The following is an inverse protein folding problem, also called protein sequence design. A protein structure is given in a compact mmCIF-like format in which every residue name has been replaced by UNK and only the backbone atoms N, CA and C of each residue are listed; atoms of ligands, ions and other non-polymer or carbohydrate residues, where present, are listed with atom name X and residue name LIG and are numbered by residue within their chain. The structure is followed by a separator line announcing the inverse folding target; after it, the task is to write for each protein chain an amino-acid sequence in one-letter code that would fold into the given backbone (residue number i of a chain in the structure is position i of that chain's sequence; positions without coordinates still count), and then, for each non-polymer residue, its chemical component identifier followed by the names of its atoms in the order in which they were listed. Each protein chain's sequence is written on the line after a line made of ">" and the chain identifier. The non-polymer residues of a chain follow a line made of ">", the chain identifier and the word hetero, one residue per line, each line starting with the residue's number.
data_IF_216579235866
#
_entry.id   IF_216579235866
#
_cell.length_a   1.000
_cell.length_b   1.000
_cell.length_c   1.000
_cell.angle_alpha   90.00
_cell.angle_beta   90.00
_cell.angle_gamma   90.00
#
_symmetry.space_group_name_H-M   'P 1'
#
loop_
_entity.id
_entity.type
_entity.pdbx_description
1 polymer ?
#
# COMPACT_ATOMS: atom_id res chain seq x y z
N UNK A 1 -20.44 28.20 41.63
CA UNK A 1 -21.51 29.02 41.26
C UNK A 1 -20.36 29.88 39.77
N UNK A 2 -21.81 30.45 38.75
CA UNK A 2 -21.41 31.25 38.09
C UNK A 2 -21.16 30.44 36.42
N UNK A 3 -22.42 29.98 35.94
CA UNK A 3 -22.90 29.37 34.34
C UNK A 3 -22.37 30.52 33.47
N UNK A 4 -21.87 30.72 32.66
CA UNK A 4 -22.08 31.65 31.33
C UNK A 4 -22.52 31.16 30.17
N UNK A 5 -23.79 31.40 29.71
CA UNK A 5 -24.91 30.78 28.79
C UNK A 5 -24.52 32.33 27.36
N UNK A 6 -24.17 31.68 25.90
CA UNK A 6 -24.37 32.74 25.12
C UNK A 6 -25.10 31.90 23.94
N UNK A 7 -25.80 32.69 23.56
CA UNK A 7 -27.23 32.40 22.84
C UNK A 7 -26.72 31.86 21.12
N UNK A 8 -27.45 31.13 20.88
CA UNK A 8 -27.77 30.72 19.51
C UNK A 8 -28.24 32.19 18.34
N UNK A 9 -28.10 32.22 17.18
CA UNK A 9 -28.52 32.98 16.05
C UNK A 9 -28.79 32.71 15.08
N UNK A 10 -29.28 32.12 14.58
CA UNK A 10 -30.00 31.46 12.95
C UNK A 10 -29.84 32.50 12.04
N UNK A 11 -29.56 32.03 11.25
CA UNK A 11 -30.33 33.74 9.99
C UNK A 11 -30.47 32.50 8.85
N UNK A 12 -32.05 32.44 8.74
CA UNK A 12 -32.62 32.15 7.72
C UNK A 12 -32.61 33.29 6.50
N UNK A 13 -32.42 32.85 5.18
CA UNK A 13 -32.72 33.96 3.75
C UNK A 13 -33.57 33.06 3.35
N UNK A 14 -34.76 33.69 2.97
CA UNK A 14 -35.70 32.99 1.79
C UNK A 14 -35.77 33.66 0.56
N UNK A 15 -35.46 32.78 -0.63
CA UNK A 15 -35.72 32.76 -1.93
C UNK A 15 -35.99 33.96 -2.40
N UNK A 16 -36.02 33.93 -3.93
CA UNK A 16 -36.79 34.85 -4.93
C UNK A 16 -36.52 33.54 -6.35
N UNK A 17 -37.89 32.84 -6.42
CA UNK A 17 -38.09 32.28 -7.75
C UNK A 17 -38.18 33.67 -9.15
N UNK A 18 -38.02 33.46 -10.06
CA UNK A 18 -38.63 33.91 -11.29
C UNK A 18 -38.50 33.67 -12.38
N UNK A 19 -40.27 33.00 -12.48
CA UNK A 19 -40.23 32.55 -14.04
C UNK A 19 -40.47 32.88 -15.07
N UNK A 20 -39.32 33.35 -16.38
CA UNK A 20 -39.81 33.21 -17.47
C UNK A 20 -39.97 32.19 -18.47
N UNK A 21 -41.32 32.63 -18.56
CA UNK A 21 -42.08 31.80 -19.90
C UNK A 21 -42.29 32.38 -20.91
N UNK A 22 -41.77 31.78 -22.19
CA UNK A 22 -41.81 32.40 -23.56
C UNK A 22 -41.72 31.66 -24.05
N UNK A 23 -43.10 31.34 -25.13
CA UNK A 23 -43.32 30.33 -26.16
C UNK A 23 -43.38 30.89 -27.41
N UNK A 24 -43.60 30.29 -28.95
CA UNK A 24 -42.43 29.40 -29.02
C UNK A 24 -41.99 29.68 -31.09
N UNK A 25 -40.54 29.73 -30.91
CA UNK A 25 -40.92 29.69 -32.88
C UNK A 25 -40.10 28.65 -33.36
N UNK A 26 -40.99 28.33 -34.25
CA UNK A 26 -40.67 26.91 -35.11
C UNK A 26 -39.54 27.23 -35.86
N UNK A 27 -38.85 26.11 -35.62
CA UNK A 27 -37.92 25.73 -36.90
C UNK A 27 -37.36 24.56 -36.56
N UNK A 28 -37.87 23.35 -37.35
CA UNK A 28 -37.92 21.89 -37.91
C UNK A 28 -36.33 21.88 -38.50
N UNK A 29 -35.86 21.54 -37.64
CA UNK A 29 -34.13 20.49 -37.71
C UNK A 29 -34.41 19.00 -37.29
N UNK A 30 -34.02 18.09 -37.76
CA UNK A 30 -33.97 16.33 -37.95
C UNK A 30 -32.62 16.06 -36.79
N UNK A 31 -33.10 15.36 -36.22
CA UNK A 31 -32.34 13.93 -35.77
C UNK A 31 -30.96 14.38 -34.98
N UNK A 32 -31.31 13.91 -33.37
CA UNK A 32 -30.16 12.84 -33.11
C UNK A 32 -31.21 12.28 -31.65
N UNK A 33 -31.81 11.22 -31.65
CA UNK A 33 -32.35 10.68 -30.46
C UNK A 33 -31.39 10.09 -29.44
N UNK A 34 -30.80 11.05 -28.52
CA UNK A 34 -29.63 10.35 -27.70
C UNK A 34 -30.70 10.11 -26.62
N UNK A 35 -31.00 8.83 -26.95
CA UNK A 35 -31.15 7.75 -25.64
C UNK A 35 -28.98 8.32 -24.83
N UNK A 36 -29.99 9.00 -23.51
CA UNK A 36 -28.59 9.21 -22.18
C UNK A 36 -29.43 7.65 -21.73
N UNK A 37 -28.74 6.31 -21.99
CA UNK A 37 -27.90 5.23 -21.40
C UNK A 37 -27.54 5.62 -20.57
N UNK A 38 -27.82 6.26 -19.43
CA UNK A 38 -27.25 6.33 -18.28
C UNK A 38 -27.57 5.03 -17.26
N UNK A 39 -26.24 4.33 -17.78
CA UNK A 39 -25.82 3.12 -17.23
C UNK A 39 -25.59 3.53 -16.00
N UNK A 40 -26.54 3.16 -14.83
CA UNK A 40 -25.71 3.80 -13.65
C UNK A 40 -24.84 2.60 -12.95
N UNK A 41 -23.62 2.56 -13.41
CA UNK A 41 -22.51 1.97 -13.02
C UNK A 41 -22.33 1.71 -11.23
N UNK A 42 -23.25 0.63 -10.94
CA UNK A 42 -23.06 0.33 -9.76
C UNK A 42 -21.88 0.23 -9.10
N UNK A 43 -21.90 0.93 -8.20
CA UNK A 43 -20.26 1.30 -7.67
C UNK A 43 -19.38 -0.23 -7.15
N UNK A 44 -18.28 -0.69 -8.56
CA UNK A 44 -17.48 -1.24 -7.81
C UNK A 44 -17.52 -1.43 -6.62
N UNK A 45 -17.59 -3.26 -6.55
CA UNK A 45 -17.41 -3.66 -4.59
C UNK A 45 -16.10 -3.54 -4.79
N UNK A 46 -15.71 -2.76 -3.68
CA UNK A 46 -14.63 -2.90 -3.27
C UNK A 46 -13.52 -4.11 -2.85
N UNK A 47 -12.82 -4.04 -3.46
CA UNK A 47 -11.73 -5.83 -3.21
C UNK A 47 -11.16 -5.83 -2.02
N UNK A 48 -11.72 -5.01 -1.40
CA UNK A 48 -10.91 -5.30 0.33
C UNK A 48 -11.99 -5.50 0.98
N UNK A 49 -11.29 -6.61 2.02
CA UNK A 49 -12.38 -7.16 3.04
C UNK A 49 -12.41 -6.31 4.50
N UNK A 50 -13.58 -6.30 4.93
CA UNK A 50 -13.78 -5.91 6.55
C UNK A 50 -12.63 -6.51 7.64
N UNK A 51 -11.74 -5.43 8.19
CA UNK A 51 -10.74 -5.98 8.74
C UNK A 51 -11.28 -6.01 10.73
N UNK A 52 -11.44 -7.49 10.60
CA UNK A 52 -11.56 -7.90 12.19
C UNK A 52 -10.24 -8.47 12.75
N UNK A 53 -9.40 -8.74 11.95
CA UNK A 53 -7.92 -9.29 12.99
C UNK A 53 -7.18 -8.97 11.48
N UNK A 54 -5.97 -9.02 12.17
CA UNK A 54 -4.29 -8.68 11.68
C UNK A 54 -4.67 -9.57 10.38
N UNK A 55 -5.15 -10.74 10.27
CA UNK A 55 -4.80 -11.43 9.38
C UNK A 55 -5.82 -11.13 8.18
N UNK A 56 -7.04 -10.34 7.92
CA UNK A 56 -7.60 -9.72 7.59
C UNK A 56 -6.77 -8.46 6.48
N UNK A 57 -6.55 -7.98 7.70
CA UNK A 57 -5.57 -6.61 7.20
C UNK A 57 -4.59 -6.84 6.24
N UNK A 58 -3.70 -8.55 6.70
CA UNK A 58 -2.56 -8.51 5.92
C UNK A 58 -3.11 -9.19 4.60
N UNK A 59 -4.15 -9.80 4.26
CA UNK A 59 -4.91 -10.31 2.95
C UNK A 59 -5.20 -8.75 2.34
N UNK A 60 -5.62 -7.85 3.06
CA UNK A 60 -5.78 -6.21 2.31
C UNK A 60 -4.80 -5.63 1.86
N UNK A 61 -3.65 -5.89 2.76
CA UNK A 61 -2.26 -5.22 2.18
C UNK A 61 -1.98 -5.81 1.13
N UNK A 62 -1.68 -7.19 1.41
CA UNK A 62 -1.51 -8.24 -0.07
C UNK A 62 -2.07 -7.82 -1.61
N UNK A 63 -3.42 -7.05 -1.39
CA UNK A 63 -4.10 -6.79 -2.32
C UNK A 63 -3.96 -5.84 -3.04
N UNK A 64 -3.29 -4.84 -1.95
CA UNK A 64 -2.71 -3.50 -2.21
C UNK A 64 -1.61 -3.59 -3.04
N UNK A 65 -1.12 -4.16 -2.11
CA UNK A 65 0.23 -4.39 -2.91
C UNK A 65 0.74 -4.84 -4.50
N UNK A 66 -0.48 -6.24 -4.51
CA UNK A 66 -0.80 -6.85 -5.88
C UNK A 66 -1.03 -5.08 -6.94
N UNK A 67 -2.78 -5.00 -6.54
CA UNK A 67 -3.09 -3.91 -7.24
C UNK A 67 -2.37 -2.74 -7.60
N UNK A 68 -1.17 -2.48 -6.81
CA UNK A 68 -0.56 -1.63 -6.62
C UNK A 68 -1.71 0.09 -6.14
N UNK A 69 -2.06 -0.61 -5.21
CA UNK A 69 -3.50 0.75 -4.71
C UNK A 69 -2.42 1.60 -4.05
N UNK A 70 -1.91 2.81 -4.69
CA UNK A 70 -1.25 3.45 -3.69
C UNK A 70 -2.18 4.19 -2.67
N UNK A 71 -3.18 4.65 -2.67
CA UNK A 71 -4.31 5.08 -1.54
C UNK A 71 -4.09 4.05 -0.53
N UNK A 72 -4.54 2.97 -0.81
CA UNK A 72 -4.65 1.96 0.22
C UNK A 72 -3.27 1.34 0.81
N UNK A 73 -2.50 1.41 0.30
CA UNK A 73 -1.02 1.65 0.73
C UNK A 73 -0.09 2.39 1.58
N UNK A 74 -0.57 3.99 1.54
CA UNK A 74 -0.48 4.64 2.42
C UNK A 74 -0.64 4.66 3.65
N UNK A 75 -2.23 4.18 3.59
CA UNK A 75 -2.68 3.71 5.31
C UNK A 75 -2.07 2.58 5.88
N UNK A 76 -0.73 2.15 5.45
CA UNK A 76 0.30 1.20 6.29
C UNK A 76 0.96 1.80 6.78
N UNK A 77 1.87 3.14 6.07
CA UNK A 77 2.41 4.29 6.83
C UNK A 77 2.29 5.01 7.61
N UNK A 78 2.98 5.27 8.59
CA UNK A 78 2.85 6.81 9.38
C UNK A 78 4.43 7.50 9.08
N UNK A 79 3.70 8.21 7.95
CA UNK A 79 4.44 9.48 7.28
C UNK A 79 4.96 10.38 8.27
N UNK A 80 5.98 10.82 8.41
CA UNK A 80 7.14 11.05 7.42
C UNK A 80 7.88 9.66 8.48
N UNK A 81 8.18 8.64 8.08
CA UNK A 81 9.19 7.65 8.32
C UNK A 81 10.73 8.20 8.39
N UNK A 82 11.11 7.73 9.53
CA UNK A 82 12.59 7.91 9.65
C UNK A 82 13.60 7.10 8.76
N UNK A 83 13.95 7.85 8.30
CA UNK A 83 15.11 6.53 6.98
C UNK A 83 16.25 6.77 7.44
N UNK A 84 16.88 6.59 8.59
CA UNK A 84 18.12 6.67 8.76
C UNK A 84 17.98 5.64 9.90
N UNK A 85 16.54 4.73 10.48
CA UNK A 85 16.64 4.07 11.09
C UNK A 85 15.97 2.80 10.60
N UNK A 86 15.40 3.29 9.32
CA UNK A 86 14.87 2.37 8.48
C UNK A 86 14.63 1.49 6.97
N UNK A 87 16.40 1.88 6.50
CA UNK A 87 17.29 2.14 5.49
C UNK A 87 16.12 1.80 3.98
N UNK A 88 14.56 2.89 4.21
CA UNK A 88 13.86 2.58 3.36
C UNK A 88 14.13 3.46 2.23
N UNK A 89 15.17 4.38 2.38
CA UNK A 89 15.75 5.39 1.26
C UNK A 89 16.76 4.01 0.49
N UNK A 90 17.60 3.39 0.96
CA UNK A 90 18.29 2.48 0.39
C UNK A 90 17.63 1.48 -0.38
N UNK A 91 16.40 1.31 -0.12
CA UNK A 91 15.71 0.42 -1.25
C UNK A 91 15.52 0.81 -2.45
N UNK A 92 14.83 2.10 -2.08
CA UNK A 92 14.31 2.97 -3.24
C UNK A 92 15.62 3.42 -4.21
N UNK A 93 16.48 3.22 -3.73
CA UNK A 93 18.19 4.19 -4.34
C UNK A 93 18.89 3.69 -4.66
N UNK A 94 19.29 2.45 -3.82
CA UNK A 94 20.36 1.13 -4.27
C UNK A 94 20.10 0.68 -5.17
N UNK A 95 18.43 0.42 -6.02
CA UNK A 95 17.83 -0.20 -6.95
C UNK A 95 17.99 0.93 -8.26
N UNK A 96 18.43 2.22 -7.85
CA UNK A 96 18.07 3.02 -9.06
C UNK A 96 19.63 3.10 -9.97
N UNK A 97 19.30 3.95 -10.92
CA UNK A 97 20.82 4.16 -12.03
C UNK A 97 21.39 4.97 -10.99
N UNK A 98 23.00 4.89 -10.94
CA UNK A 98 24.07 5.67 -10.26
C UNK A 98 23.55 7.30 -10.70
N UNK A 99 23.49 7.74 -11.94
CA UNK A 99 23.07 9.09 -11.95
C UNK A 99 22.04 9.58 -11.39
N UNK A 100 20.82 9.29 -10.60
CA UNK A 100 19.94 9.20 -10.29
C UNK A 100 19.98 8.67 -8.57
N UNK A 101 21.02 8.20 -8.04
CA UNK A 101 21.17 8.31 -6.74
C UNK A 101 21.64 9.65 -6.20
N UNK A 102 20.94 10.31 -5.08
CA UNK A 102 21.42 11.30 -4.36
C UNK A 102 22.49 11.23 -4.19
N UNK A 103 23.15 12.19 -3.85
CA UNK A 103 24.57 12.18 -3.05
C UNK A 103 24.90 11.74 -1.61
N UNK A 104 23.50 12.41 -1.14
CA UNK A 104 22.97 12.13 0.37
C UNK A 104 21.56 11.49 0.35
N UNK A 105 21.42 10.52 1.20
CA UNK A 105 20.20 10.32 1.26
C UNK A 105 19.29 11.32 2.14
N UNK A 106 17.81 11.72 2.05
CA UNK A 106 17.17 12.23 3.05
C UNK A 106 16.59 11.45 4.15
N UNK A 107 17.29 12.42 5.46
CA UNK A 107 16.60 11.81 7.04
C UNK A 107 15.45 11.19 7.00
N UNK A 108 14.52 11.63 5.96
CA UNK A 108 12.89 11.26 6.70
C UNK A 108 12.57 10.53 4.74
N UNK A 109 11.45 9.82 4.95
CA UNK A 109 10.44 9.77 3.88
C UNK A 109 8.99 9.97 4.02
N UNK A 110 8.72 10.79 2.86
CA UNK A 110 7.37 11.33 3.41
C UNK A 110 6.58 10.71 2.42
N UNK A 111 5.57 11.16 3.06
CA UNK A 111 4.34 10.17 1.99
C UNK A 111 4.12 10.59 0.56
N UNK A 112 5.04 11.95 0.03
CA UNK A 112 5.15 12.18 -1.37
C UNK A 112 6.46 11.36 -2.24
N UNK A 113 7.24 10.68 -0.91
CA UNK A 113 8.67 10.34 -1.79
C UNK A 113 7.82 8.49 -1.76
N UNK A 114 6.94 7.83 -0.23
CA UNK A 114 6.09 6.75 -1.05
C UNK A 114 5.38 6.75 -2.36
N UNK A 115 4.42 8.30 -3.14
CA UNK A 115 4.00 7.87 -4.16
C UNK A 115 5.00 7.91 -4.96
N UNK A 116 6.01 8.74 -5.39
CA UNK A 116 6.69 8.48 -6.16
C UNK A 116 7.27 6.96 -6.71
N UNK A 117 7.94 6.59 -5.25
CA UNK A 117 8.74 5.11 -5.15
C UNK A 117 8.05 3.92 -4.99
N UNK A 118 7.26 3.91 -4.59
CA UNK A 118 6.61 2.70 -3.93
C UNK A 118 6.34 1.34 -4.77
N UNK A 119 7.20 1.21 -6.21
CA UNK A 119 7.39 0.59 -6.71
C UNK A 119 8.42 -0.59 -6.41
N UNK A 120 9.77 0.66 -6.29
CA UNK A 120 10.97 0.68 -5.82
C UNK A 120 10.77 -0.13 -4.37
N UNK A 121 10.13 0.31 -3.41
CA UNK A 121 9.56 0.10 -1.99
C UNK A 121 8.94 -1.72 -1.95
N UNK A 122 8.47 -2.12 -2.62
CA UNK A 122 7.83 -3.08 -2.92
C UNK A 122 8.19 -3.85 -4.69
N UNK A 123 9.28 -4.64 -4.30
CA UNK A 123 10.51 -5.00 -5.39
C UNK A 123 9.01 -6.07 -6.44
N UNK A 124 9.59 -6.51 -7.72
CA UNK A 124 8.96 -7.76 -8.27
C UNK A 124 9.03 -8.87 -7.01
N UNK A 125 9.93 -9.56 -7.08
CA UNK A 125 10.19 -10.53 -6.25
C UNK A 125 9.43 -10.48 -4.97
N UNK A 126 9.26 -9.02 -4.26
CA UNK A 126 8.40 -9.23 -2.74
C UNK A 126 6.99 -9.28 -3.28
N UNK A 127 6.70 -9.12 -4.53
CA UNK A 127 4.93 -8.62 -4.33
C UNK A 127 4.52 -10.52 -5.02
N UNK A 128 5.40 -10.94 -5.92
CA UNK A 128 5.78 -12.76 -6.54
C UNK A 128 5.50 -13.25 -5.66
N UNK A 129 6.46 -13.12 -4.70
CA UNK A 129 6.37 -14.15 -3.31
C UNK A 129 5.31 -13.95 -1.64
N UNK A 130 5.44 -12.75 -1.65
CA UNK A 130 3.86 -12.59 -0.85
C UNK A 130 2.60 -13.40 -0.82
N UNK A 131 2.39 -13.33 -2.65
CA UNK A 131 1.56 -13.67 -3.44
C UNK A 131 1.05 -15.45 -3.31
N UNK A 132 1.95 -16.01 -2.68
CA UNK A 132 2.61 -17.41 -2.59
C UNK A 132 2.20 -17.69 -0.94
N UNK A 133 2.05 -16.54 -0.32
CA UNK A 133 2.00 -16.62 1.30
C UNK A 133 0.60 -17.11 1.85
N UNK A 134 0.74 -18.23 2.39
CA UNK A 134 -0.81 -19.06 2.42
C UNK A 134 -0.79 -18.41 4.27
N UNK A 135 -2.02 -17.53 3.95
CA UNK A 135 -1.95 -16.78 5.09
C UNK A 135 -2.74 -17.76 6.31
N UNK A 136 -3.12 -18.25 6.17
CA UNK A 136 -3.57 -19.88 6.95
C UNK A 136 -3.10 -20.48 8.30
N UNK A 137 -1.92 -20.95 7.17
CA UNK A 137 -0.44 -21.41 7.32
C UNK A 137 0.01 -20.61 8.48
N UNK A 138 0.34 -19.77 8.37
CA UNK A 138 1.22 -18.61 8.56
C UNK A 138 -0.07 -18.13 10.17
N UNK A 139 -0.85 -18.11 10.28
CA UNK A 139 -1.96 -17.62 11.51
C UNK A 139 -1.72 -19.19 12.76
N UNK A 140 -1.74 -19.72 11.54
CA UNK A 140 -1.19 -21.24 12.97
C UNK A 140 -0.47 -21.21 13.58
N UNK A 141 0.81 -21.54 12.31
CA UNK A 141 2.10 -21.41 13.30
C UNK A 141 3.35 -20.94 13.44
N UNK A 142 2.75 -19.71 13.24
CA UNK A 142 3.31 -17.97 13.21
C UNK A 142 4.79 -18.22 12.23
N UNK A 143 4.82 -18.66 11.20
CA UNK A 143 5.72 -19.13 10.30
C UNK A 143 5.27 -19.72 8.69
N UNK A 144 6.07 -19.02 7.92
CA UNK A 144 5.56 -20.11 6.29
C UNK A 144 6.36 -19.54 5.39
N UNK A 145 7.21 -20.60 5.02
CA UNK A 145 7.83 -20.09 3.67
C UNK A 145 7.18 -20.78 2.48
N UNK A 146 7.65 -19.51 1.69
CA UNK A 146 6.82 -19.67 -0.28
C UNK A 146 8.21 -20.76 -0.43
N UNK A 147 7.31 -21.63 -1.57
CA UNK A 147 8.11 -22.40 -2.43
C UNK A 147 8.87 -21.22 -3.46
N UNK A 148 9.79 -21.83 -3.68
CA UNK A 148 11.16 -20.91 -4.29
C UNK A 148 10.00 -20.94 -5.89
N UNK A 149 10.52 -19.71 -5.89
CA UNK A 149 10.18 -18.77 -7.64
C UNK A 149 11.16 -19.26 -8.31
N UNK A 150 10.74 -19.69 -9.73
CA UNK A 150 11.96 -19.62 -10.60
C UNK A 150 13.23 -18.36 -10.76
N UNK A 151 12.82 -17.34 -10.07
CA UNK A 151 13.96 -16.49 -9.68
C UNK A 151 14.19 -16.89 -8.58
N UNK A 152 15.69 -16.81 -8.16
CA UNK A 152 16.43 -17.40 -6.98
C UNK A 152 15.82 -16.86 -5.63
N UNK A 153 15.06 -16.65 -5.46
CA UNK A 153 14.20 -16.10 -3.83
C UNK A 153 12.72 -17.00 -3.21
N UNK A 154 12.76 -16.95 -2.19
CA UNK A 154 12.24 -17.46 -1.62
C UNK A 154 11.58 -16.16 0.04
N UNK A 155 10.24 -16.11 -0.39
CA UNK A 155 9.62 -15.71 1.23
C UNK A 155 9.59 -16.48 2.52
N UNK A 156 10.30 -15.70 3.31
CA UNK A 156 10.19 -16.35 4.93
C UNK A 156 9.35 -15.33 5.75
N UNK A 157 7.71 -15.49 6.10
CA UNK A 157 7.14 -14.60 6.76
C UNK A 157 6.90 -15.53 8.07
N UNK A 158 7.07 -14.25 9.12
CA UNK A 158 6.81 -15.04 10.38
C UNK A 158 5.91 -13.99 11.52
N UNK A 159 5.22 -14.56 12.00
CA UNK A 159 4.41 -13.25 13.05
C UNK A 159 4.90 -13.52 14.26
N UNK A 160 5.75 -12.76 15.26
CA UNK A 160 5.51 -12.87 16.35
C UNK A 160 4.77 -12.65 17.01
N UNK A 161 3.68 -13.04 17.69
CA UNK A 161 2.64 -13.04 18.36
C UNK A 161 3.41 -12.07 19.81
N UNK A 162 4.16 -12.59 20.59
CA UNK A 162 4.35 -12.01 21.85
C UNK A 162 4.75 -10.52 21.39
N UNK A 163 5.66 -10.12 20.52
CA UNK A 163 6.18 -8.94 19.62
C UNK A 163 4.95 -8.33 19.48
N UNK A 164 3.63 -8.59 18.88
CA UNK A 164 2.73 -8.45 17.94
C UNK A 164 3.62 -7.80 16.47
N UNK A 165 4.69 -8.42 16.16
CA UNK A 165 5.38 -7.84 14.92
C UNK A 165 5.13 -9.15 13.73
N UNK A 166 5.18 -7.98 12.17
CA UNK A 166 4.66 -9.43 10.89
C UNK A 166 6.52 -9.05 10.35
N UNK A 167 6.91 -9.93 10.36
CA UNK A 167 7.91 -9.99 9.45
C UNK A 167 7.84 -10.98 7.94
N UNK A 168 8.35 -9.90 7.05
CA UNK A 168 8.59 -10.51 5.70
C UNK A 168 9.92 -10.46 5.32
N UNK A 169 10.36 -11.70 4.84
CA UNK A 169 12.10 -11.99 4.59
C UNK A 169 12.14 -12.09 3.40
N UNK A 170 12.18 -11.49 1.97
CA UNK A 170 12.77 -11.93 0.29
C UNK A 170 14.21 -12.20 0.55
N UNK A 171 14.44 -13.32 0.63
CA UNK A 171 16.13 -14.30 0.95
C UNK A 171 15.98 -14.59 -0.83
N UNK A 172 17.14 -13.76 -1.16
CA UNK A 172 17.58 -14.15 -2.14
C UNK A 172 18.86 -15.89 -2.00
N UNK A 173 19.40 -16.44 -2.79
CA UNK A 173 19.97 -17.90 -2.91
C UNK A 173 21.19 -16.62 -3.35
N UNK A 174 22.60 -16.96 -3.12
CA UNK A 174 23.50 -16.58 -3.50
C UNK A 174 23.91 -17.56 -5.44
N UNK A 175 25.40 -16.88 -5.63
CA UNK A 175 25.37 -17.52 -7.28
C UNK A 175 26.03 -18.55 -7.87
N UNK A 176 26.46 -19.00 -8.55
CA UNK A 176 27.40 -19.98 -9.06
C UNK A 176 28.61 -19.40 -10.31
N UNK A 177 29.68 -19.68 -9.56
CA UNK A 177 30.68 -18.54 -10.45
C UNK A 177 31.19 -19.65 -11.73
N UNK A 178 31.66 -18.77 -12.52
CA UNK A 178 31.73 -19.48 -13.52
C UNK A 178 32.20 -20.98 -13.89
N UNK A 179 32.99 -21.90 -12.97
CA UNK A 179 33.11 -22.99 -12.66
C UNK A 179 32.04 -23.64 -11.99
N UNK A 180 30.73 -23.25 -11.89
CA UNK A 180 30.21 -23.82 -10.93
C UNK A 180 29.61 -24.08 -9.38
N UNK A 181 30.45 -23.43 -8.95
CA UNK A 181 30.75 -23.54 -7.51
C UNK A 181 29.78 -22.64 -6.72
N UNK A 182 29.40 -22.92 -5.59
CA UNK A 182 29.13 -22.23 -4.34
C UNK A 182 29.52 -20.66 -4.56
N UNK A 183 28.64 -19.50 -4.44
CA UNK A 183 28.90 -18.37 -4.28
C UNK A 183 28.33 -17.33 -3.27
N UNK A 184 28.60 -18.01 -1.60
CA UNK A 184 27.65 -17.49 -0.81
C UNK A 184 27.69 -15.48 -0.42
N UNK A 185 28.68 -15.22 -1.14
CA UNK A 185 28.82 -13.63 -1.06
C UNK A 185 27.30 -12.73 -1.89
N UNK A 186 26.55 -13.59 -2.71
CA UNK A 186 25.47 -13.30 -3.61
C UNK A 186 24.47 -13.45 -2.86
N UNK A 187 24.25 -13.98 -1.96
CA UNK A 187 23.24 -14.42 -0.91
C UNK A 187 22.70 -13.33 0.10
N UNK A 188 21.55 -12.30 -0.08
CA UNK A 188 21.23 -11.50 1.20
C UNK A 188 19.82 -11.54 1.01
N UNK A 189 19.08 -10.72 1.63
CA UNK A 189 17.45 -10.50 2.19
C UNK A 189 17.19 -9.42 2.86
N UNK A 190 16.28 -9.16 1.92
CA UNK A 190 15.21 -7.63 2.47
C UNK A 190 14.31 -8.35 3.17
N UNK A 191 13.91 -7.39 4.13
CA UNK A 191 13.28 -7.64 5.57
C UNK A 191 12.63 -6.83 5.88
N UNK A 192 11.08 -6.62 5.50
CA UNK A 192 10.08 -5.89 6.27
C UNK A 192 9.13 -5.78 7.15
N UNK A 193 9.57 -5.30 8.65
CA UNK A 193 9.00 -4.97 9.51
C UNK A 193 7.58 -4.74 9.47
N UNK A 194 6.24 -4.86 10.25
CA UNK A 194 5.38 -4.24 10.61
C UNK A 194 5.06 -4.41 11.93
N UNK A 195 4.41 -3.85 12.71
CA UNK A 195 4.00 -3.71 13.94
C UNK A 195 1.77 -4.07 13.81
N UNK A 196 1.63 -4.92 14.58
CA UNK A 196 0.14 -4.89 14.79
C UNK A 196 -0.40 -4.50 15.47
N UNK A 197 -1.13 -3.32 15.09
CA UNK A 197 -1.86 -2.42 16.18
C UNK A 197 -2.74 -2.86 16.73
N UNK A 198 -3.42 -2.93 18.15
CA UNK A 198 -4.56 -3.63 18.42
C UNK A 198 -5.26 -4.86 17.98
N UNK A 199 -3.98 -5.73 18.09
CA UNK A 199 -4.37 -7.37 17.32
C UNK A 199 -5.07 -6.97 15.91
N UNK A 200 -5.08 -6.11 14.66
CA UNK A 200 -5.81 -6.06 14.07
C UNK A 200 -5.23 -5.24 12.96
N UNK A 201 -4.19 -4.00 12.70
CA UNK A 201 -3.69 -2.81 12.20
C UNK A 201 -2.34 -3.17 11.31
N UNK A 202 -1.59 -3.56 10.76
CA UNK A 202 -0.90 -3.63 9.94
C UNK A 202 0.35 -2.23 10.12
N UNK A 203 1.09 -1.86 10.63
CA UNK A 203 1.89 -0.58 10.32
C UNK A 203 3.11 -0.80 9.97
N UNK A 204 3.87 -0.36 9.27
CA UNK A 204 5.36 0.00 8.85
C UNK A 204 5.58 0.43 9.46
N UNK A 205 6.84 -0.47 10.10
CA UNK A 205 8.21 -0.13 11.37
C UNK A 205 9.21 0.17 10.43
N UNK A 206 9.94 -0.79 9.83
CA UNK A 206 11.51 -0.37 8.94
C UNK A 206 11.62 -1.63 7.80
N UNK A 207 12.45 -1.29 6.95
CA UNK A 207 13.11 -1.78 6.12
C UNK A 207 14.76 -2.74 6.54
N UNK A 208 14.93 -3.94 6.22
CA UNK A 208 16.64 -4.35 7.01
C UNK A 208 17.10 -4.82 5.27
N UNK A 209 18.34 -4.64 5.43
CA UNK A 209 19.30 -5.70 4.71
C UNK A 209 19.97 -6.94 5.44
N UNK A 210 20.11 -7.92 4.86
CA UNK A 210 20.84 -8.82 5.53
C UNK A 210 21.71 -9.62 4.61
N UNK A 211 22.22 -10.12 4.43
CA UNK A 211 23.50 -10.86 3.95
C UNK A 211 25.34 -10.42 4.64
#
# INVERSE_FOLDING_TARGET
>A
MKTNTQKILSLTIAGITLSGACTPDKHKNKQADAKSDTTIRSPAKSPYVTVNTWLDDFRNFRTAVYQNDVQKLKTYFSFPVNADTTQVCNIVYDNADDSKRPETYPGTFTERDFEKHHRAVFTHAFIKSLLKVKSEQLAQKGEYTTPKVKESYVMIANYDKANATLQLSVSYSGDTDENGNYVSESEYAVIYFFKVQNNKFLKFDKILFAG
#
